data_IF_027792636177
#
_entry.id   IF_027792636177
#
_cell.length_a   1.000
_cell.length_b   1.000
_cell.length_c   1.000
_cell.angle_alpha   90.00
_cell.angle_beta   90.00
_cell.angle_gamma   90.00
#
_symmetry.space_group_name_H-M   'P 1'
#
loop_
_entity.id
_entity.type
_entity.pdbx_description
1 polymer ?
#
# COMPACT_ATOMS: atom_id res chain seq x y z
N UNK A 1 43.88 23.34 15.10
CA UNK A 1 42.22 24.08 15.45
C UNK A 1 42.29 24.68 16.35
N UNK A 2 42.82 24.36 17.07
CA UNK A 2 42.87 25.07 18.85
C UNK A 2 43.19 26.65 18.59
N UNK A 3 43.85 26.97 17.81
CA UNK A 3 45.03 28.41 18.27
C UNK A 3 43.71 29.40 17.46
N UNK A 4 42.59 29.14 16.74
CA UNK A 4 41.96 30.02 15.62
C UNK A 4 40.53 30.70 16.59
N UNK A 5 40.00 30.03 17.06
CA UNK A 5 39.02 30.75 18.01
C UNK A 5 39.26 31.68 19.22
N UNK A 6 40.52 31.93 19.37
CA UNK A 6 41.05 33.00 20.51
C UNK A 6 40.73 34.41 19.59
N UNK A 7 41.12 34.47 18.24
CA UNK A 7 41.03 35.73 17.72
C UNK A 7 40.02 36.48 16.99
N UNK A 8 40.15 37.49 17.51
CA UNK A 8 38.85 38.86 17.15
C UNK A 8 38.33 38.66 16.53
N UNK A 9 38.82 38.40 15.05
CA UNK A 9 38.32 38.26 13.74
C UNK A 9 37.42 37.01 13.46
N UNK A 10 37.93 35.96 14.60
CA UNK A 10 37.06 34.44 14.20
C UNK A 10 35.69 34.59 13.99
N UNK A 11 34.90 35.00 14.98
CA UNK A 11 33.23 35.35 14.64
C UNK A 11 33.12 36.34 13.76
N UNK A 12 33.63 37.30 12.89
CA UNK A 12 32.97 37.61 11.85
C UNK A 12 33.52 37.09 11.02
N UNK A 13 34.62 36.57 10.35
CA UNK A 13 34.96 35.37 9.40
C UNK A 13 33.65 34.30 9.45
N UNK A 14 33.48 33.63 10.31
CA UNK A 14 32.51 32.50 11.08
C UNK A 14 31.01 33.38 10.23
N UNK A 15 30.68 34.47 10.78
CA UNK A 15 29.29 35.05 9.94
C UNK A 15 29.13 35.77 8.65
N UNK A 16 30.42 35.80 8.14
CA UNK A 16 30.48 36.01 6.53
C UNK A 16 30.43 34.74 5.97
N UNK A 17 31.11 34.15 6.47
CA UNK A 17 31.13 32.76 5.40
C UNK A 17 29.40 31.82 5.56
N UNK A 18 29.12 32.14 6.55
CA UNK A 18 26.98 31.54 7.16
C UNK A 18 26.77 32.52 5.85
N UNK A 19 26.49 33.56 6.13
CA UNK A 19 25.96 34.58 5.14
C UNK A 19 26.14 33.95 3.68
N UNK A 20 27.15 34.00 2.91
CA UNK A 20 27.59 33.69 1.86
C UNK A 20 27.03 32.13 1.59
N UNK A 21 27.11 31.01 2.59
CA UNK A 21 26.48 30.34 2.19
C UNK A 21 25.07 30.08 2.24
N UNK A 22 24.21 30.98 2.98
CA UNK A 22 23.29 31.05 2.69
C UNK A 22 22.58 31.74 1.94
N UNK A 23 23.43 32.92 1.03
CA UNK A 23 23.23 33.55 -0.21
C UNK A 23 23.03 32.73 -1.23
N UNK A 24 24.29 31.67 -1.54
CA UNK A 24 24.24 30.53 -2.85
C UNK A 24 23.20 30.12 -2.58
N UNK A 25 22.51 29.09 -1.27
CA UNK A 25 21.48 28.60 -1.25
C UNK A 25 20.59 29.26 -1.48
N UNK A 26 20.01 30.02 -0.91
CA UNK A 26 18.75 30.74 -1.17
C UNK A 26 18.57 31.05 -2.81
N UNK A 27 19.92 31.88 -3.09
CA UNK A 27 19.96 31.65 -4.93
C UNK A 27 19.44 30.59 -5.51
N UNK A 28 20.25 29.62 -5.12
CA UNK A 28 20.16 28.60 -5.90
C UNK A 28 19.38 27.54 -5.48
N UNK A 29 18.22 27.85 -4.83
CA UNK A 29 16.98 27.10 -4.04
C UNK A 29 16.52 25.86 -4.71
N UNK A 30 16.41 25.96 -5.92
CA UNK A 30 15.98 25.16 -6.94
C UNK A 30 16.51 23.86 -7.24
N UNK A 31 18.52 24.15 -7.30
CA UNK A 31 19.34 23.47 -7.29
C UNK A 31 19.49 22.12 -6.06
N UNK A 32 19.30 23.27 -5.39
CA UNK A 32 19.91 22.55 -3.84
C UNK A 32 18.52 21.59 -3.57
N UNK A 33 17.27 21.96 -3.63
CA UNK A 33 16.38 20.68 -3.57
C UNK A 33 16.14 20.14 -4.30
N UNK A 34 16.98 20.03 -5.87
CA UNK A 34 16.89 18.98 -6.96
C UNK A 34 18.00 17.29 -6.08
N UNK A 35 19.08 18.16 -6.18
CA UNK A 35 20.47 17.58 -5.12
C UNK A 35 19.68 17.15 -4.14
N UNK A 36 19.13 17.72 -3.04
CA UNK A 36 18.41 16.95 -1.88
C UNK A 36 17.97 15.51 -2.56
N UNK A 37 16.64 16.02 -3.27
CA UNK A 37 15.67 15.18 -4.03
C UNK A 37 16.19 13.92 -4.78
N UNK A 38 17.74 14.39 -5.43
CA UNK A 38 18.30 12.99 -5.97
C UNK A 38 18.63 12.16 -4.75
N UNK A 39 19.77 12.64 -3.87
CA UNK A 39 19.98 12.11 -2.33
C UNK A 39 19.23 11.50 -2.22
N UNK A 40 18.38 11.62 -1.55
CA UNK A 40 17.20 10.82 -0.63
C UNK A 40 16.15 9.81 -1.80
N UNK A 41 16.40 10.03 -2.77
CA UNK A 41 16.13 8.89 -4.20
C UNK A 41 16.99 8.07 -4.28
N UNK A 42 18.31 8.29 -3.60
CA UNK A 42 19.42 6.50 -3.37
C UNK A 42 18.41 6.00 -2.54
N UNK A 43 17.83 6.17 -1.48
CA UNK A 43 17.48 5.51 -0.41
C UNK A 43 16.22 4.99 -0.54
N UNK A 44 15.72 4.82 -1.51
CA UNK A 44 14.20 5.15 -1.74
C UNK A 44 14.57 3.14 -1.98
N UNK A 45 15.13 2.05 -2.56
CA UNK A 45 15.12 1.30 -2.35
C UNK A 45 15.45 0.59 -1.06
N UNK A 46 15.96 1.27 -0.16
CA UNK A 46 16.32 0.58 1.34
C UNK A 46 14.79 1.31 1.89
N UNK A 47 14.19 2.11 1.88
CA UNK A 47 12.67 2.70 2.14
C UNK A 47 11.73 1.52 1.93
N UNK A 48 11.86 1.49 0.63
CA UNK A 48 10.71 0.40 -0.08
C UNK A 48 11.20 -1.52 0.67
N UNK A 49 12.40 -1.36 0.39
CA UNK A 49 12.87 -2.70 1.93
C UNK A 49 12.56 -3.07 2.65
N UNK A 50 12.41 -1.79 3.75
CA UNK A 50 11.87 -1.30 4.70
C UNK A 50 10.45 -1.80 4.99
N UNK A 51 9.85 -0.84 4.16
CA UNK A 51 8.66 -1.52 4.16
C UNK A 51 7.90 -3.15 3.54
N UNK A 52 8.74 -3.33 2.72
CA UNK A 52 8.47 -4.73 2.40
C UNK A 52 8.92 -5.79 3.62
N UNK A 53 9.92 -5.62 4.29
CA UNK A 53 10.16 -6.13 5.41
C UNK A 53 9.41 -6.17 6.53
N UNK A 54 8.37 -5.12 6.89
CA UNK A 54 7.58 -4.69 7.88
C UNK A 54 6.60 -5.26 7.39
N UNK A 55 6.35 -5.80 6.26
CA UNK A 55 4.74 -6.36 5.92
C UNK A 55 5.25 -7.87 5.90
N UNK A 56 6.43 -8.42 5.47
CA UNK A 56 6.16 -10.10 5.54
C UNK A 56 7.04 -10.69 6.78
N UNK A 57 7.10 -9.24 7.79
CA UNK A 57 7.75 -9.80 8.79
C UNK A 57 6.48 -10.56 9.72
N UNK A 58 4.97 -10.48 9.98
CA UNK A 58 4.37 -11.45 10.19
C UNK A 58 3.81 -12.68 10.02
N UNK A 59 4.50 -13.11 9.01
CA UNK A 59 4.37 -14.18 8.32
C UNK A 59 5.31 -15.23 8.54
N UNK A 60 6.53 -14.05 8.30
CA UNK A 60 7.44 -14.61 8.63
C UNK A 60 7.98 -15.12 10.12
N UNK A 61 7.34 -14.18 11.17
CA UNK A 61 7.02 -15.09 12.59
C UNK A 61 5.99 -15.60 13.01
N UNK A 62 4.62 -15.98 11.73
CA UNK A 62 3.91 -16.88 12.11
C UNK A 62 4.63 -18.46 11.87
N UNK A 63 5.28 -18.74 10.54
CA UNK A 63 6.41 -19.55 10.16
C UNK A 63 7.45 -20.09 11.37
N UNK A 64 8.17 -19.47 11.82
CA UNK A 64 9.20 -19.59 12.81
C UNK A 64 8.21 -19.96 13.94
N UNK A 65 7.36 -19.43 14.35
CA UNK A 65 6.30 -20.18 15.80
C UNK A 65 5.53 -21.83 15.35
N UNK A 66 5.47 -21.54 14.26
CA UNK A 66 4.74 -23.45 13.45
C UNK A 66 5.31 -24.12 13.15
N UNK A 67 6.02 -23.64 11.27
CA UNK A 67 6.51 -25.20 11.18
C UNK A 67 8.16 -24.60 11.29
N UNK A 68 8.93 -24.17 12.24
CA UNK A 68 9.75 -24.37 12.08
C UNK A 68 10.12 -24.14 14.08
N UNK A 69 8.91 -24.36 15.06
CA UNK A 69 9.15 -24.32 16.28
C UNK A 69 10.34 -25.48 16.69
N UNK A 70 10.27 -27.07 16.27
CA UNK A 70 11.09 -27.74 16.43
C UNK A 70 12.75 -27.62 16.19
N UNK A 71 13.25 -26.55 15.60
CA UNK A 71 14.53 -25.96 15.39
C UNK A 71 15.39 -25.40 16.45
N UNK A 72 16.09 -25.91 17.09
CA UNK A 72 16.66 -25.61 18.87
C UNK A 72 17.43 -24.10 18.69
N UNK A 73 18.25 -23.79 17.21
CA UNK A 73 19.13 -23.00 17.23
C UNK A 73 18.40 -21.31 16.41
N UNK A 74 18.06 -20.51 17.42
CA UNK A 74 17.35 -19.35 17.45
C UNK A 74 17.29 -19.16 15.55
N UNK A 75 18.76 -18.57 15.81
CA UNK A 75 19.52 -18.19 14.40
C UNK A 75 19.02 -18.96 13.27
N UNK A 76 19.19 -20.42 13.38
CA UNK A 76 18.78 -21.15 11.87
C UNK A 76 17.27 -21.24 12.06
N UNK A 77 15.90 -21.08 13.10
CA UNK A 77 14.70 -21.58 12.55
C UNK A 77 14.64 -19.89 12.23
N UNK A 78 15.06 -18.70 12.71
CA UNK A 78 14.47 -17.78 11.66
C UNK A 78 14.90 -17.34 10.15
N UNK A 79 16.31 -18.04 10.16
CA UNK A 79 17.07 -18.01 8.85
C UNK A 79 16.17 -18.87 7.62
N UNK A 80 15.85 -20.26 8.28
CA UNK A 80 15.10 -20.77 7.43
C UNK A 80 13.84 -20.47 7.40
N UNK A 81 13.08 -19.75 8.79
CA UNK A 81 11.38 -19.00 8.11
C UNK A 81 11.31 -17.75 7.26
N UNK A 82 12.37 -16.85 7.02
CA UNK A 82 12.61 -15.77 6.40
C UNK A 82 12.65 -16.40 4.74
N UNK A 83 13.54 -17.66 5.11
CA UNK A 83 14.03 -17.57 3.52
C UNK A 83 13.08 -18.44 3.24
N UNK A 84 11.81 -19.36 3.65
CA UNK A 84 10.63 -20.10 3.10
C UNK A 84 9.57 -18.83 2.99
N UNK A 85 9.70 -17.47 3.84
CA UNK A 85 8.57 -16.88 3.78
C UNK A 85 8.98 -16.20 2.59
N UNK A 86 10.16 -15.40 2.03
CA UNK A 86 11.02 -14.61 1.06
C UNK A 86 10.44 -15.83 -0.43
N UNK A 87 10.52 -16.95 -0.17
CA UNK A 87 10.06 -18.21 -1.56
C UNK A 87 8.21 -17.99 -1.91
N UNK A 88 7.78 -18.19 -0.82
CA UNK A 88 6.51 -18.15 -0.63
C UNK A 88 6.33 -16.53 -1.37
N UNK A 89 6.80 -15.97 -0.92
CA UNK A 89 6.55 -14.34 -1.28
C UNK A 89 6.78 -13.88 -3.24
N UNK A 90 7.97 -14.44 -3.33
CA UNK A 90 8.47 -14.76 -4.80
C UNK A 90 7.45 -15.84 -5.74
N UNK A 91 7.34 -16.99 -5.30
CA UNK A 91 5.77 -17.83 -5.85
C UNK A 91 4.90 -17.15 -5.89
N UNK A 92 4.27 -16.68 -4.86
CA UNK A 92 2.71 -16.04 -4.70
C UNK A 92 3.25 -14.81 -6.03
N UNK A 93 4.36 -13.58 -6.25
CA UNK A 93 4.32 -13.08 -7.60
C UNK A 93 4.49 -13.30 -8.94
N UNK A 94 5.21 -14.65 -9.01
CA UNK A 94 5.22 -15.30 -10.25
C UNK A 94 3.98 -15.97 -10.51
N UNK A 95 3.43 -16.55 -9.36
CA UNK A 95 2.19 -17.25 -9.56
C UNK A 95 1.27 -16.23 -10.43
N UNK A 96 1.09 -14.63 -9.65
CA UNK A 96 0.23 -13.56 -9.95
C UNK A 96 1.10 -13.46 -11.41
N UNK A 97 1.84 -13.15 -11.41
CA UNK A 97 3.00 -12.37 -13.34
C UNK A 97 2.03 -13.20 -14.50
N UNK A 98 2.52 -15.27 -14.32
CA UNK A 98 2.20 -15.83 -14.87
C UNK A 98 0.89 -16.21 -15.49
N UNK A 99 -0.06 -16.21 -14.38
CA UNK A 99 -1.26 -16.73 -14.41
C UNK A 99 -2.41 -15.45 -14.80
N UNK A 100 -2.03 -14.16 -14.31
CA UNK A 100 -3.16 -13.17 -13.72
C UNK A 100 -2.95 -12.57 -15.24
N UNK A 101 -1.68 -12.05 -15.61
CA UNK A 101 -1.48 -11.42 -16.50
C UNK A 101 -2.02 -12.03 -18.21
N UNK A 102 -1.79 -13.21 -18.43
CA UNK A 102 -2.39 -13.64 -19.53
C UNK A 102 -3.37 -13.54 -19.63
N UNK A 103 -4.48 -13.84 -18.88
CA UNK A 103 -5.98 -14.13 -18.55
C UNK A 103 -6.51 -12.76 -18.99
N UNK A 104 -5.71 -12.08 -18.26
CA UNK A 104 -6.38 -10.35 -18.54
C UNK A 104 -6.14 -10.23 -19.76
N UNK A 105 -5.06 -10.39 -20.18
CA UNK A 105 -4.76 -10.28 -21.94
C UNK A 105 -6.17 -10.58 -22.75
N UNK A 106 -6.07 -12.09 -22.42
CA UNK A 106 -7.28 -12.91 -23.31
C UNK A 106 -8.69 -12.47 -23.15
N UNK A 107 -8.66 -12.06 -21.90
CA UNK A 107 -10.18 -11.25 -21.33
C UNK A 107 -10.29 -10.08 -22.41
N UNK A 108 -9.10 -8.55 -22.10
CA UNK A 108 -9.58 -7.95 -23.29
C UNK A 108 -9.41 -8.09 -24.61
N UNK A 109 -8.88 -9.06 -25.05
CA UNK A 109 -8.98 -9.63 -26.86
C UNK A 109 -10.26 -10.26 -26.92
N UNK A 110 -10.62 -11.04 -26.11
CA UNK A 110 -12.37 -11.15 -26.15
C UNK A 110 -13.12 -10.21 -26.03
N UNK A 111 -13.03 -9.28 -25.35
CA UNK A 111 -13.60 -8.32 -25.35
C UNK A 111 -14.08 -7.50 -26.30
N UNK A 112 -12.32 -7.11 -26.91
CA UNK A 112 -12.33 -6.17 -28.47
C UNK A 112 -13.15 -7.46 -29.41
N UNK A 113 -12.57 -8.28 -29.77
CA UNK A 113 -13.35 -8.93 -30.96
C UNK A 113 -14.81 -9.38 -30.67
N UNK A 114 -15.25 -9.60 -29.68
CA UNK A 114 -17.04 -9.43 -29.35
C UNK A 114 -17.74 -7.86 -28.95
N UNK A 115 -16.63 -7.11 -29.41
CA UNK A 115 -17.34 -5.75 -29.31
C UNK A 115 -18.56 -5.04 -29.98
N UNK A 116 -18.96 -5.57 -31.01
CA UNK A 116 -20.13 -5.55 -31.65
C UNK A 116 -21.52 -6.53 -31.19
N UNK A 117 -20.78 -7.49 -31.15
CA UNK A 117 -22.43 -8.52 -30.82
C UNK A 117 -22.52 -8.09 -29.55
N UNK A 118 -21.86 -7.44 -28.67
CA UNK A 118 -22.00 -6.91 -27.33
C UNK A 118 -22.95 -5.41 -27.35
N UNK A 119 -22.36 -4.92 -28.68
CA UNK A 119 -23.40 -3.70 -29.49
C UNK A 119 -24.67 -3.99 -29.56
N UNK A 120 -24.80 -4.82 -30.16
CA UNK A 120 -26.11 -5.60 -30.96
C UNK A 120 -26.74 -6.17 -29.94
N UNK A 121 -26.77 -6.66 -28.81
CA UNK A 121 -27.43 -7.28 -28.13
C UNK A 121 -27.59 -6.52 -26.86
N UNK A 122 -26.90 -5.31 -26.38
CA UNK A 122 -27.31 -3.95 -25.95
C UNK A 122 -28.24 -3.84 -26.45
N UNK A 123 -28.37 -2.92 -27.28
CA UNK A 123 -29.09 -1.84 -28.34
C UNK A 123 -30.86 -3.23 -28.57
N UNK A 124 -30.67 -4.08 -29.12
CA UNK A 124 -32.01 -5.30 -29.13
C UNK A 124 -32.36 -4.98 -28.04
N UNK A 125 -31.90 -5.44 -26.62
CA UNK A 125 -32.50 -5.42 -25.50
C UNK A 125 -33.43 -3.82 -24.83
N UNK A 126 -32.04 -2.64 -25.24
CA UNK A 126 -32.86 -1.48 -24.79
C UNK A 126 -34.17 -1.05 -25.81
N UNK A 127 -33.55 -1.37 -27.08
CA UNK A 127 -34.96 -1.50 -27.87
C UNK A 127 -36.24 -2.15 -27.23
N UNK A 128 -36.25 -3.89 -27.05
CA UNK A 128 -37.39 -4.03 -26.42
C UNK A 128 -38.15 -3.76 -25.33
N UNK A 129 -37.13 -3.19 -24.59
CA UNK A 129 -37.85 -1.70 -23.56
C UNK A 129 -38.44 -0.90 -23.64
N UNK A 130 -38.51 -0.61 -25.31
CA UNK A 130 -39.09 0.98 -25.93
C UNK A 130 -38.01 1.94 -25.14
N UNK A 131 -37.02 1.99 -25.12
CA UNK A 131 -35.94 2.91 -25.12
C UNK A 131 -35.17 3.24 -26.42
N UNK A 132 -34.79 4.60 -26.46
CA UNK A 132 -33.72 4.81 -27.63
C UNK A 132 -32.57 4.67 -27.39
N UNK A 133 -31.54 4.10 -28.10
CA UNK A 133 -30.28 3.56 -27.78
C UNK A 133 -29.56 5.05 -28.09
N UNK A 134 -29.55 6.24 -28.67
CA UNK A 134 -29.14 7.19 -28.78
C UNK A 134 -29.34 7.80 -27.23
N UNK A 135 -30.30 7.78 -27.00
CA UNK A 135 -30.53 8.56 -25.74
C UNK A 135 -29.88 8.48 -24.49
N UNK A 136 -29.42 6.84 -24.43
CA UNK A 136 -28.01 6.20 -23.66
C UNK A 136 -27.05 6.60 -24.07
N UNK A 137 -26.03 6.55 -25.29
CA UNK A 137 -25.12 7.17 -25.20
C UNK A 137 -24.63 5.85 -25.80
N UNK A 138 -25.22 4.77 -26.20
CA UNK A 138 -24.41 3.59 -26.66
C UNK A 138 -23.64 3.62 -27.82
N UNK A 139 -23.95 5.13 -28.92
CA UNK A 139 -22.85 5.10 -29.60
C UNK A 139 -21.28 5.61 -29.28
N UNK A 140 -21.44 6.48 -28.41
CA UNK A 140 -19.72 6.59 -27.35
C UNK A 140 -19.23 5.59 -26.69
N UNK A 141 -19.80 4.19 -26.56
CA UNK A 141 -19.23 2.94 -26.26
C UNK A 141 -18.98 2.06 -27.71
N UNK A 142 -19.31 1.76 -29.47
CA UNK A 142 -18.63 2.08 -29.87
C UNK A 142 -17.58 2.78 -30.34
N UNK A 143 -17.30 3.95 -30.25
CA UNK A 143 -15.84 4.79 -30.41
C UNK A 143 -15.27 4.28 -29.50
N UNK A 144 -15.71 4.17 -28.39
CA UNK A 144 -14.74 3.71 -26.65
C UNK A 144 -14.04 2.42 -27.53
N UNK A 145 -14.77 1.38 -27.53
CA UNK A 145 -13.68 0.00 -28.15
C UNK A 145 -12.97 0.25 -28.91
N UNK A 146 -13.61 1.22 -30.43
CA UNK A 146 -12.53 1.67 -31.31
C UNK A 146 -11.12 1.91 -30.95
N UNK A 147 -11.50 3.04 -30.16
CA UNK A 147 -10.19 3.93 -29.54
C UNK A 147 -9.35 2.75 -28.72
N UNK A 148 -10.26 2.14 -27.80
CA UNK A 148 -9.16 0.89 -27.12
C UNK A 148 -8.60 -0.56 -27.93
N UNK A 149 -9.23 -0.34 -28.99
CA UNK A 149 -8.75 -1.41 -30.45
C UNK A 149 -7.71 -0.90 -31.05
N UNK A 150 -7.70 0.55 -31.28
CA UNK A 150 -6.70 1.40 -32.04
C UNK A 150 -5.41 1.49 -30.82
N UNK A 151 -5.72 1.57 -29.51
CA UNK A 151 -4.65 1.64 -28.63
C UNK A 151 -3.85 0.18 -28.64
N UNK A 152 -4.86 -0.58 -28.61
CA UNK A 152 -4.34 -2.12 -28.42
C UNK A 152 -3.58 -2.53 -29.61
N UNK A 153 -4.04 -1.90 -30.89
CA UNK A 153 -2.94 -2.50 -32.20
C UNK A 153 -1.68 -0.93 -32.67
N UNK A 154 -1.84 0.03 -32.28
CA UNK A 154 -1.06 1.45 -32.68
C UNK A 154 -0.16 0.65 -31.54
N UNK A 155 -0.22 0.80 -30.15
CA UNK A 155 0.83 0.68 -29.35
C UNK A 155 1.43 -0.54 -29.04
N UNK A 156 1.85 -1.18 -30.12
CA UNK A 156 3.05 -2.57 -29.58
C UNK A 156 4.45 -2.27 -29.52
N UNK A 157 4.56 -1.10 -29.98
CA UNK A 157 5.81 -0.15 -29.78
C UNK A 157 6.11 0.01 -28.50
N UNK A 158 4.71 1.43 -28.31
CA UNK A 158 4.62 1.69 -26.62
C UNK A 158 4.93 0.56 -25.36
N UNK A 159 3.63 -0.50 -25.92
CA UNK A 159 4.22 -1.78 -25.07
C UNK A 159 5.28 -2.16 -24.31
N UNK A 160 6.34 -2.38 -25.84
CA UNK A 160 7.30 -2.46 -26.13
C UNK A 160 8.66 -1.67 -24.98
N UNK A 161 8.39 -0.31 -25.50
CA UNK A 161 8.72 0.51 -24.62
C UNK A 161 8.19 0.76 -23.35
N UNK A 162 7.25 0.09 -22.58
CA UNK A 162 7.01 0.14 -21.18
C UNK A 162 7.71 -0.81 -20.63
N UNK A 163 7.88 -1.81 -21.31
CA UNK A 163 8.37 -3.27 -20.90
C UNK A 163 9.93 -2.63 -20.52
N UNK A 164 10.53 -1.71 -20.94
CA UNK A 164 11.61 -1.62 -21.37
C UNK A 164 12.07 -0.88 -19.77
N UNK A 165 10.82 0.37 -19.68
CA UNK A 165 10.93 0.85 -18.39
C UNK A 165 10.22 0.11 -17.42
N UNK A 166 9.29 -0.88 -17.57
CA UNK A 166 9.19 -2.04 -15.94
C UNK A 166 10.72 -2.68 -15.98
N UNK A 167 11.65 -2.85 -16.55
CA UNK A 167 12.94 -3.43 -16.19
C UNK A 167 13.95 -2.40 -15.68
N UNK A 168 13.52 -1.67 -15.83
CA UNK A 168 14.22 -0.68 -14.63
C UNK A 168 13.51 -0.50 -13.52
N UNK A 169 12.16 -0.70 -13.62
CA UNK A 169 11.31 -0.84 -12.03
C UNK A 169 11.46 -2.00 -11.44
N UNK A 170 11.65 -2.96 -12.32
CA UNK A 170 11.38 -4.58 -11.64
C UNK A 170 13.00 -4.73 -11.29
N UNK A 171 14.21 -4.21 -11.30
CA UNK A 171 15.68 -4.16 -10.80
C UNK A 171 15.37 -3.29 -9.59
N UNK A 172 14.57 -2.58 -9.87
CA UNK A 172 14.38 -1.64 -8.00
C UNK A 172 13.60 -2.68 -7.20
N UNK A 173 12.41 -2.79 -7.62
CA UNK A 173 11.77 -3.94 -6.40
C UNK A 173 12.65 -5.32 -6.27
N UNK A 174 13.39 -6.03 -6.96
CA UNK A 174 14.72 -6.90 -7.06
C UNK A 174 15.47 -7.02 -5.83
N UNK A 175 15.70 -5.45 -5.89
CA UNK A 175 17.07 -4.70 -4.79
C UNK A 175 16.36 -4.20 -3.80
N UNK A 176 15.22 -3.71 -3.49
CA UNK A 176 14.07 -3.92 -2.39
C UNK A 176 14.10 -5.23 -1.93
N UNK A 177 13.46 -6.44 -2.52
CA UNK A 177 13.52 -7.54 -1.75
C UNK A 177 14.66 -8.15 -1.91
N UNK A 178 15.53 -7.89 -2.20
CA UNK A 178 17.12 -8.33 -1.70
C UNK A 178 17.27 -7.83 -0.39
N UNK A 179 16.78 -6.67 -0.30
CA UNK A 179 17.12 -5.50 1.15
C UNK A 179 16.20 -6.02 2.20
N UNK A 180 14.82 -6.42 1.88
CA UNK A 180 14.26 -6.88 2.74
C UNK A 180 14.53 -8.12 3.65
N UNK A 181 15.04 -8.92 2.72
CA UNK A 181 15.40 -10.61 3.47
C UNK A 181 16.40 -9.91 4.43
N UNK A 182 17.66 -8.92 4.14
CA UNK A 182 18.20 -8.90 5.02
C UNK A 182 18.43 -8.15 6.19
N UNK A 183 16.95 -7.21 5.78
CA UNK A 183 16.54 -6.47 7.21
C UNK A 183 16.01 -7.44 8.34
N UNK A 184 15.09 -8.38 7.37
CA UNK A 184 14.38 -9.56 8.42
C UNK A 184 15.20 -10.44 9.24
N UNK A 185 16.50 -10.63 8.15
CA UNK A 185 17.44 -11.40 8.79
C UNK A 185 18.31 -10.95 9.80
N UNK A 186 18.98 -9.62 9.56
CA UNK A 186 19.60 -8.95 10.95
C UNK A 186 18.34 -7.61 11.60
N UNK A 187 17.03 -8.55 12.03
CA UNK A 187 16.24 -7.17 12.34
C UNK A 187 16.52 -7.44 13.42
N UNK A 188 16.89 -8.23 14.85
CA UNK A 188 17.54 -7.67 16.38
C UNK A 188 18.66 -6.66 16.05
N UNK A 189 19.54 -7.35 15.12
CA UNK A 189 20.87 -6.41 15.56
C UNK A 189 20.46 -5.20 15.29
N UNK A 190 19.65 -4.68 13.91
CA UNK A 190 19.22 -3.57 13.66
C UNK A 190 18.50 -2.95 15.11
N UNK A 191 17.38 -3.43 15.51
CA UNK A 191 16.83 -3.20 16.32
C UNK A 191 17.94 -2.46 17.79
N UNK A 192 18.74 -3.64 18.18
CA UNK A 192 19.57 -3.29 19.20
C UNK A 192 20.37 -2.46 18.81
N UNK A 193 20.39 -1.68 17.45
CA UNK A 193 21.50 -0.81 17.46
C UNK A 193 20.54 0.53 17.23
N UNK A 194 19.13 0.36 16.97
CA UNK A 194 18.53 1.73 16.66
C UNK A 194 18.84 2.17 18.23
N UNK A 195 18.38 0.97 19.18
CA UNK A 195 17.90 1.21 20.63
C UNK A 195 19.03 1.60 21.28
N UNK A 196 20.11 1.55 21.11
CA UNK A 196 21.45 2.22 21.73
C UNK A 196 21.81 4.13 21.49
N UNK A 197 21.31 3.94 19.62
CA UNK A 197 21.63 5.13 19.09
C UNK A 197 20.62 6.34 19.70
N UNK A 198 19.00 5.98 19.95
CA UNK A 198 18.24 5.88 20.65
C UNK A 198 18.64 6.87 22.00
N UNK A 199 18.86 5.86 22.78
CA UNK A 199 19.52 5.95 24.48
C UNK A 199 20.84 6.67 24.71
N UNK A 200 21.39 6.69 23.35
CA UNK A 200 22.68 7.71 23.41
C UNK A 200 22.77 9.43 23.28
N UNK A 201 21.41 9.18 22.64
CA UNK A 201 21.22 10.59 21.98
C UNK A 201 20.25 11.43 22.72
N UNK A 202 18.73 10.54 23.46
CA UNK A 202 18.00 11.13 24.09
C UNK A 202 18.16 10.77 26.19
N UNK A 203 19.13 10.30 26.57
CA UNK A 203 19.21 10.37 27.64
C UNK A 203 18.05 9.08 28.26
N UNK A 204 18.55 7.99 29.17
CA UNK A 204 17.65 6.94 30.14
C UNK A 204 16.31 7.50 29.95
N UNK A 205 16.24 8.81 30.69
CA UNK A 205 14.89 9.17 31.23
C UNK A 205 13.35 8.94 29.48
N UNK A 206 13.90 9.50 28.55
CA UNK A 206 13.61 9.53 27.63
C UNK A 206 13.37 8.45 26.79
N UNK A 207 14.94 8.00 27.01
CA UNK A 207 14.43 6.56 26.45
C UNK A 207 13.22 5.86 26.72
N UNK A 208 12.91 5.86 28.03
CA UNK A 208 11.78 4.88 28.34
C UNK A 208 10.25 5.36 27.77
N UNK A 209 10.39 6.52 27.30
CA UNK A 209 8.94 7.05 27.30
C UNK A 209 9.06 6.91 25.33
N UNK A 210 10.43 6.81 24.97
CA UNK A 210 10.63 6.62 23.18
C UNK A 210 10.00 5.05 23.21
N UNK A 211 11.06 4.09 23.85
CA UNK A 211 10.39 2.83 23.91
C UNK A 211 9.16 2.47 24.10
N UNK A 212 8.37 3.02 24.30
CA UNK A 212 6.86 2.48 25.04
C UNK A 212 6.01 2.75 23.94
N UNK A 213 6.44 4.42 23.39
CA UNK A 213 5.86 4.87 22.02
C UNK A 213 6.33 4.01 20.80
N UNK A 214 7.37 3.20 20.57
CA UNK A 214 7.77 3.06 19.56
C UNK A 214 7.25 1.21 19.65
N UNK A 215 7.06 1.04 20.70
CA UNK A 215 6.80 -0.50 20.88
C UNK A 215 4.77 -0.54 20.56
N UNK A 216 4.64 0.93 20.64
CA UNK A 216 3.03 0.92 20.88
C UNK A 216 2.64 0.97 19.18
N UNK A 217 3.75 2.00 18.69
CA UNK A 217 3.89 2.12 16.83
C UNK A 217 3.46 0.49 16.29
N UNK A 218 4.83 0.09 16.52
CA UNK A 218 5.11 -1.60 16.32
C UNK A 218 3.73 -2.59 16.58
N UNK A 219 2.77 -1.80 17.70
CA UNK A 219 2.16 -3.06 17.39
C UNK A 219 0.55 -2.70 16.63
N UNK A 220 0.19 -1.46 16.57
CA UNK A 220 -0.80 -1.11 15.58
C UNK A 220 -0.61 -1.01 14.12
N UNK A 221 0.84 -1.11 13.56
CA UNK A 221 1.49 -1.62 12.06
C UNK A 221 1.24 -2.78 12.50
N UNK A 222 1.49 -3.77 13.01
CA UNK A 222 1.64 -5.55 12.84
C UNK A 222 0.50 -5.85 13.38
N UNK A 223 -1.01 -5.32 13.64
CA UNK A 223 -1.79 -5.84 13.77
C UNK A 223 -2.29 -5.45 12.38
N UNK A 224 -2.28 -4.36 12.38
CA UNK A 224 -3.20 -3.94 10.98
C UNK A 224 -2.74 -4.35 9.57
N UNK A 225 -1.58 -4.88 9.48
CA UNK A 225 -0.96 -5.66 8.41
C UNK A 225 -1.53 -7.13 8.79
N UNK A 226 -1.77 -7.94 9.58
CA UNK A 226 -2.21 -9.22 10.07
C UNK A 226 -3.90 -9.11 9.41
N UNK A 227 -3.95 -8.38 10.45
CA UNK A 227 -5.86 -7.85 10.04
C UNK A 227 -6.48 -7.83 8.81
N UNK A 228 -5.42 -6.86 8.20
CA UNK A 228 -5.32 -7.18 6.70
C UNK A 228 -5.37 -7.82 6.07
N UNK A 229 -4.66 -8.64 6.01
CA UNK A 229 -4.70 -9.72 5.16
C UNK A 229 -5.62 -10.71 5.83
N UNK A 230 -5.65 -11.27 6.73
CA UNK A 230 -6.80 -11.72 7.57
C UNK A 230 -8.28 -11.22 6.30
N UNK A 231 -8.32 -10.09 6.32
CA UNK A 231 -9.46 -9.23 6.05
C UNK A 231 -10.05 -9.91 4.35
N UNK A 232 -8.81 -9.53 4.03
CA UNK A 232 -8.46 -10.12 2.63
C UNK A 232 -8.61 -11.54 2.03
N UNK A 233 -8.28 -12.51 2.81
CA UNK A 233 -8.65 -13.80 2.89
C UNK A 233 -10.12 -14.17 2.68
N UNK A 234 -10.47 -13.59 3.96
CA UNK A 234 -11.89 -13.35 4.47
C UNK A 234 -12.69 -13.30 2.77
N UNK A 235 -12.60 -12.15 2.39
CA UNK A 235 -13.51 -11.72 1.33
C UNK A 235 -12.65 -12.33 -0.32
N UNK A 236 -12.41 -12.98 -0.25
CA UNK A 236 -11.74 -13.82 -1.50
C UNK A 236 -12.83 -15.16 -0.71
N UNK A 237 -11.75 -15.69 -0.60
CA UNK A 237 -12.91 -16.82 0.06
C UNK A 237 -14.63 -16.54 -0.02
N UNK A 238 -14.96 -15.83 0.35
CA UNK A 238 -16.54 -15.63 0.72
C UNK A 238 -17.02 -15.19 -1.23
N UNK A 239 -16.21 -14.33 -1.66
CA UNK A 239 -16.30 -14.18 -2.88
C UNK A 239 -16.27 -15.46 -4.01
N UNK A 240 -15.49 -16.29 -3.91
CA UNK A 240 -15.04 -17.42 -4.48
C UNK A 240 -16.40 -18.49 -4.02
N UNK A 241 -16.71 -18.60 -2.98
CA UNK A 241 -17.77 -19.91 -2.51
C UNK A 241 -19.34 -18.83 -3.20
N UNK A 242 -19.64 -17.82 -2.95
CA UNK A 242 -20.13 -16.96 -3.76
C UNK A 242 -20.77 -17.22 -5.40
N UNK A 243 -19.46 -16.93 -6.13
CA UNK A 243 -19.18 -17.14 -7.16
C UNK A 243 -20.12 -18.38 -7.97
N UNK A 244 -19.04 -19.41 -7.49
CA UNK A 244 -19.34 -20.93 -7.33
C UNK A 244 -21.14 -20.94 -7.16
N UNK A 245 -21.52 -20.59 -6.20
CA UNK A 245 -23.34 -21.23 -5.81
C UNK A 245 -23.90 -20.42 -7.04
N UNK A 246 -23.31 -19.47 -7.58
CA UNK A 246 -24.35 -18.84 -8.88
C UNK A 246 -23.64 -19.34 -10.22
N UNK A 247 -22.64 -20.28 -10.31
CA UNK A 247 -22.55 -20.89 -11.38
C UNK A 247 -21.68 -19.81 -12.33
N UNK A 248 -20.95 -18.62 -11.08
CA UNK A 248 -20.03 -17.65 -12.61
C UNK A 248 -18.78 -18.20 -13.02
N UNK A 249 -18.48 -17.59 -14.48
CA UNK A 249 -17.13 -18.04 -14.99
C UNK A 249 -16.30 -17.04 -14.58
N UNK A 250 -14.76 -17.46 -14.52
CA UNK A 250 -13.64 -16.79 -13.75
C UNK A 250 -13.39 -16.84 -12.50
N UNK A 251 -14.05 -17.84 -11.80
CA UNK A 251 -14.16 -17.91 -10.62
C UNK A 251 -12.70 -17.14 -9.31
N UNK A 252 -12.01 -18.05 -10.16
CA UNK A 252 -10.45 -18.21 -9.57
C UNK A 252 -9.50 -16.98 -10.27
N UNK A 253 -10.11 -16.48 -10.82
CA UNK A 253 -9.16 -14.87 -11.93
C UNK A 253 -9.74 -13.69 -10.80
N UNK A 254 -11.61 -14.04 -10.60
CA UNK A 254 -12.00 -12.59 -10.01
C UNK A 254 -11.84 -12.29 -8.74
N UNK A 255 -11.70 -13.75 -7.60
CA UNK A 255 -11.53 -13.77 -6.27
C UNK A 255 -10.44 -13.21 -6.51
N UNK A 256 -8.94 -14.16 -6.80
CA UNK A 256 -7.86 -13.59 -6.78
C UNK A 256 -7.51 -12.20 -6.60
N UNK A 257 -8.23 -11.23 -7.44
CA UNK A 257 -7.71 -9.76 -7.81
C UNK A 257 -8.77 -9.00 -7.05
N UNK A 258 -9.98 -9.77 -6.42
CA UNK A 258 -10.63 -9.31 -5.40
C UNK A 258 -9.69 -9.11 -3.92
N UNK A 259 -9.54 -10.13 -3.53
CA UNK A 259 -8.78 -10.43 -2.54
C UNK A 259 -7.35 -9.55 -2.61
N UNK A 260 -6.50 -9.03 -4.08
CA UNK A 260 -5.60 -8.91 -3.89
C UNK A 260 -5.96 -7.38 -3.70
N UNK A 261 -6.52 -6.67 -4.39
CA UNK A 261 -7.22 -5.47 -4.17
C UNK A 261 -7.53 -5.02 -3.20
N UNK A 262 -8.13 -5.91 -2.62
CA UNK A 262 -8.70 -5.56 -0.72
C UNK A 262 -7.93 -5.37 0.02
N UNK A 263 -6.61 -6.03 -0.22
CA UNK A 263 -5.34 -4.90 0.61
C UNK A 263 -5.44 -3.69 0.68
N UNK A 264 -5.89 -2.68 -0.67
CA UNK A 264 -5.42 -1.39 -0.32
C UNK A 264 -6.76 -1.23 0.31
N UNK A 265 -6.93 -0.42 1.23
CA UNK A 265 -8.33 0.12 1.95
C UNK A 265 -8.79 1.52 0.89
N UNK A 266 -10.42 1.30 1.14
CA UNK A 266 -11.59 1.58 0.62
C UNK A 266 -11.29 1.82 -1.16
N UNK A 267 -10.43 1.78 -1.38
CA UNK A 267 -10.19 1.16 -3.35
C UNK A 267 -10.44 0.30 -3.47
N UNK A 268 -9.87 -0.88 -2.96
CA UNK A 268 -9.46 -2.16 -3.65
C UNK A 268 -10.76 -3.07 -3.42
N UNK A 269 -11.77 -2.80 -3.04
CA UNK A 269 -13.28 -3.17 -3.30
C UNK A 269 -13.69 -2.76 -4.47
N UNK A 270 -13.78 -1.47 -4.75
CA UNK A 270 -14.32 -0.54 -5.91
C UNK A 270 -13.32 -1.46 -7.19
N UNK A 271 -11.92 -1.80 -7.02
CA UNK A 271 -11.24 -1.77 -8.02
C UNK A 271 -11.51 -3.30 -8.34
N UNK A 272 -11.79 -4.34 -7.67
CA UNK A 272 -11.54 -5.68 -7.41
C UNK A 272 -13.24 -5.87 -8.14
N UNK A 273 -14.09 -5.24 -7.44
CA UNK A 273 -15.68 -5.06 -8.15
C UNK A 273 -15.69 -4.59 -9.30
N UNK A 274 -15.31 -3.27 -9.84
CA UNK A 274 -15.16 -2.88 -11.06
C UNK A 274 -14.73 -4.07 -12.13
N UNK A 275 -13.25 -4.62 -11.46
CA UNK A 275 -12.64 -5.11 -12.61
C UNK A 275 -13.25 -7.13 -12.98
N UNK A 276 -14.01 -7.77 -11.81
CA UNK A 276 -15.05 -8.56 -11.63
C UNK A 276 -16.16 -8.89 -12.79
N UNK A 277 -16.94 -7.24 -13.04
CA UNK A 277 -17.87 -6.89 -12.88
C UNK A 277 -17.59 -6.86 -14.82
N UNK A 278 -16.89 -6.27 -15.27
CA UNK A 278 -16.37 -5.97 -16.63
C UNK A 278 -15.74 -7.22 -17.04
N UNK A 279 -14.95 -8.39 -15.87
CA UNK A 279 -14.84 -9.74 -16.97
C UNK A 279 -16.43 -10.22 -16.79
N UNK A 280 -17.35 -10.22 -16.06
CA UNK A 280 -18.57 -11.33 -16.21
C UNK A 280 -19.78 -10.55 -17.30
N UNK A 281 -19.57 -9.12 -17.24
CA UNK A 281 -19.95 -8.73 -18.53
C UNK A 281 -19.87 -8.98 -19.51
N UNK A 282 -18.60 -9.68 -20.62
CA UNK A 282 -18.25 -9.89 -21.32
C UNK A 282 -18.69 -11.43 -21.82
N UNK A 283 -19.07 -12.16 -20.49
CA UNK A 283 -19.27 -13.30 -21.12
C UNK A 283 -21.40 -13.94 -20.40
N UNK A 284 -22.12 -12.44 -19.59
CA UNK A 284 -23.29 -12.86 -19.11
C UNK A 284 -23.92 -11.68 -18.14
N UNK A 285 -24.00 -10.54 -19.26
CA UNK A 285 -24.65 -9.76 -18.00
C UNK A 285 -24.99 -9.74 -17.05
N UNK A 286 -26.24 -10.36 -16.76
CA UNK A 286 -27.04 -10.82 -15.76
C UNK A 286 -25.99 -11.51 -14.60
N UNK A 287 -25.17 -12.17 -14.84
CA UNK A 287 -23.86 -12.28 -13.84
C UNK A 287 -23.24 -11.60 -13.22
N UNK A 288 -22.54 -10.67 -14.27
CA UNK A 288 -22.10 -9.08 -13.69
C UNK A 288 -23.32 -8.11 -12.83
N UNK A 289 -24.57 -8.15 -13.21
CA UNK A 289 -25.19 -7.70 -11.99
C UNK A 289 -25.19 -7.99 -10.98
N UNK A 290 -25.79 -9.50 -11.00
CA UNK A 290 -25.58 -10.13 -9.93
C UNK A 290 -24.30 -9.89 -8.84
N UNK A 291 -22.87 -10.18 -9.40
CA UNK A 291 -21.72 -10.02 -9.05
C UNK A 291 -21.75 -8.65 -8.50
N UNK A 292 -21.88 -7.46 -8.97
CA UNK A 292 -22.17 -5.74 -8.66
C UNK A 292 -23.03 -5.96 -7.08
N UNK A 293 -24.07 -6.39 -7.06
CA UNK A 293 -25.24 -6.55 -5.91
C UNK A 293 -24.38 -7.67 -4.47
N UNK A 294 -23.82 -8.66 -5.30
CA UNK A 294 -22.88 -9.71 -4.25
C UNK A 294 -22.06 -8.74 -4.12
N UNK A 295 -20.96 -7.73 -4.70
CA UNK A 295 -20.16 -7.06 -4.04
C UNK A 295 -20.36 -6.10 -3.26
N UNK A 296 -21.42 -5.30 -2.98
CA UNK A 296 -21.76 -3.85 -2.50
C UNK A 296 -22.48 -4.75 -1.30
N UNK A 297 -23.43 -6.20 -1.11
CA UNK A 297 -23.77 -6.47 0.16
C UNK A 297 -22.53 -7.26 0.38
N UNK A 298 -21.48 -7.71 0.21
CA UNK A 298 -20.30 -8.29 1.11
C UNK A 298 -18.94 -6.63 1.80
N UNK A 299 -19.36 -5.49 0.65
CA UNK A 299 -18.88 -4.43 1.22
C UNK A 299 -19.71 -4.22 3.00
N UNK A 300 -20.80 -4.25 2.24
CA UNK A 300 -21.14 -3.68 3.72
C UNK A 300 -21.33 -4.87 5.09
N UNK A 301 -20.93 -5.91 4.44
CA UNK A 301 -20.63 -6.96 5.58
C UNK A 301 -19.42 -7.01 6.56
N UNK A 302 -18.40 -6.43 5.13
CA UNK A 302 -17.10 -6.23 5.54
C UNK A 302 -17.26 -4.92 6.39
N UNK A 303 -17.64 -3.73 6.56
CA UNK A 303 -17.47 -3.02 7.02
C UNK A 303 -18.34 -2.66 8.58
N UNK A 304 -19.38 -3.53 8.34
CA UNK A 304 -20.51 -3.28 9.73
C UNK A 304 -20.10 -5.12 10.82
N UNK A 305 -19.28 -5.84 10.00
CA UNK A 305 -19.24 -7.33 10.60
C UNK A 305 -17.87 -7.58 10.84
N UNK A 306 -17.24 -7.46 9.74
CA UNK A 306 -15.61 -7.95 9.46
C UNK A 306 -15.18 -7.70 9.93
N UNK A 307 -14.99 -6.41 9.39
CA UNK A 307 -13.71 -5.53 10.28
C UNK A 307 -13.54 -5.00 11.76
N UNK A 308 -14.99 -4.63 12.09
CA UNK A 308 -15.08 -4.17 13.98
C UNK A 308 -14.89 -5.24 14.65
N UNK A 309 -15.20 -6.99 14.10
CA UNK A 309 -15.11 -8.05 14.39
C UNK A 309 -13.20 -8.41 14.51
N UNK A 310 -12.53 -7.90 13.55
CA UNK A 310 -10.96 -8.24 13.57
C UNK A 310 -10.29 -6.82 13.97
N UNK A 311 -10.84 -6.04 13.77
CA UNK A 311 -10.12 -4.32 14.20
C UNK A 311 -10.30 -4.27 15.64
N UNK A 312 -11.60 -4.21 15.76
CA UNK A 312 -11.99 -3.73 17.54
C UNK A 312 -12.12 -2.87 17.68
N UNK A 313 -12.03 -2.10 19.10
CA UNK A 313 -11.74 -0.21 19.14
C UNK A 313 -10.42 -0.05 18.84
N UNK A 314 -9.06 -0.95 18.23
CA UNK A 314 -7.84 -0.61 18.51
C UNK A 314 -7.40 -0.07 17.80
N UNK A 315 -8.27 0.86 16.72
CA UNK A 315 -7.18 1.83 15.71
C UNK A 315 -8.18 3.17 16.43
N UNK A 316 -9.61 3.62 16.51
CA UNK A 316 -10.21 4.32 17.59
C UNK A 316 -10.13 5.86 16.09
N UNK A 317 -9.77 5.38 14.95
CA UNK A 317 -9.75 6.73 14.26
C UNK A 317 -10.96 6.76 13.19
N UNK A 318 -11.59 8.31 13.58
CA UNK A 318 -13.01 8.42 12.30
C UNK A 318 -12.23 8.35 11.18
N UNK A 319 -13.51 7.77 10.38
CA UNK A 319 -12.96 7.21 8.84
C UNK A 319 -13.13 8.39 7.76
N UNK A 320 -13.56 9.63 8.55
CA UNK A 320 -12.92 11.29 7.96
C UNK A 320 -11.02 11.27 7.79
N UNK A 321 -10.43 10.49 8.98
CA UNK A 321 -9.00 11.15 8.48
C UNK A 321 -8.30 9.61 8.15
N UNK A 322 -9.09 8.72 8.27
CA UNK A 322 -8.64 7.47 7.18
C UNK A 322 -9.01 7.80 5.59
N UNK A 323 -10.00 8.52 5.40
CA UNK A 323 -9.90 9.42 4.12
C UNK A 323 -8.76 10.27 3.62
N UNK A 324 -8.77 10.51 4.60
CA UNK A 324 -7.10 12.07 4.81
C UNK A 324 -6.22 11.22 4.33
N UNK A 325 -5.64 10.36 5.45
CA UNK A 325 -4.65 9.91 5.39
C UNK A 325 -4.39 9.16 4.14
N UNK A 326 -5.10 8.51 3.66
CA UNK A 326 -5.24 7.19 2.27
C UNK A 326 -5.14 8.40 0.93
N UNK A 327 -5.90 9.39 0.88
CA UNK A 327 -5.63 10.87 0.12
C UNK A 327 -4.12 11.08 -0.41
N UNK A 328 -3.68 11.93 1.21
CA UNK A 328 -2.34 12.42 1.22
C UNK A 328 -0.98 11.03 0.90
N UNK A 329 -1.28 10.61 1.20
CA UNK A 329 -0.66 9.21 1.68
C UNK A 329 -0.49 8.53 0.27
N UNK A 330 -1.69 8.19 -0.72
CA UNK A 330 -1.33 7.92 -2.08
C UNK A 330 -1.16 9.00 -2.70
N UNK A 331 -1.06 10.23 -2.85
CA UNK A 331 -0.31 10.84 -3.44
C UNK A 331 1.54 11.33 -3.22
N UNK A 332 1.85 10.99 -2.00
CA UNK A 332 3.03 11.02 -1.69
C UNK A 332 4.00 9.98 -1.97
N UNK A 333 3.42 8.77 -1.65
CA UNK A 333 3.97 7.43 -1.90
C UNK A 333 3.39 6.31 -2.77
N UNK A 334 2.41 6.59 -3.20
CA UNK A 334 1.31 6.11 -4.01
C UNK A 334 0.52 4.75 -3.49
N UNK A 335 0.80 3.61 -4.13
CA UNK A 335 0.20 2.34 -3.16
C UNK A 335 0.47 1.88 -1.91
N UNK A 336 2.14 2.24 -1.70
CA UNK A 336 2.56 2.14 -0.42
C UNK A 336 1.75 3.09 0.66
N UNK A 337 1.99 4.08 -0.18
CA UNK A 337 1.40 5.71 1.12
C UNK A 337 -0.68 4.92 1.55
N UNK A 338 -1.09 4.44 0.60
CA UNK A 338 -2.59 4.13 0.65
C UNK A 338 -2.34 2.70 1.77
N UNK A 339 -1.71 1.91 1.48
CA UNK A 339 -1.59 1.07 2.13
C UNK A 339 -1.04 1.21 3.94
N UNK A 340 -0.57 2.55 4.48
CA UNK A 340 0.42 2.79 5.49
C UNK A 340 -0.43 3.67 5.79
N UNK A 341 -1.63 4.08 5.23
CA UNK A 341 -2.23 5.44 5.84
C UNK A 341 -2.95 5.05 7.01
N UNK A 342 -3.97 4.19 7.06
CA UNK A 342 -4.37 3.70 8.50
C UNK A 342 -3.73 3.78 9.56
N UNK A 343 -2.52 2.85 9.52
CA UNK A 343 -1.82 2.69 10.74
C UNK A 343 -1.11 3.89 11.00
N UNK A 344 -0.89 4.86 9.89
CA UNK A 344 0.20 6.11 10.13
C UNK A 344 -1.26 7.08 10.78
N UNK A 345 -2.17 7.36 10.28
CA UNK A 345 -3.12 7.74 11.03
C UNK A 345 -3.63 7.36 12.84
N UNK A 346 -3.76 6.45 12.86
CA UNK A 346 -4.11 6.50 14.40
C UNK A 346 -2.85 6.31 14.93
N UNK A 347 -1.42 6.29 14.82
CA UNK A 347 -0.35 6.40 15.57
C UNK A 347 -0.11 8.37 15.36
N UNK A 348 -0.41 9.21 14.61
CA UNK A 348 -1.10 10.52 14.64
C UNK A 348 -2.36 10.95 15.57
N UNK A 349 -3.14 10.45 15.33
CA UNK A 349 -4.63 10.31 16.53
C UNK A 349 -4.10 10.12 18.02
N UNK A 350 -2.83 8.96 18.09
CA UNK A 350 -2.60 8.42 19.32
C UNK A 350 -1.57 9.65 20.21
N UNK A 351 -0.85 9.48 19.10
CA UNK A 351 -0.17 10.97 19.44
C UNK A 351 -0.41 12.28 20.07
N UNK A 352 -1.85 12.90 19.13
CA UNK A 352 -2.18 13.88 19.41
C UNK A 352 -3.28 13.90 20.90
N UNK A 353 -3.80 12.70 21.04
CA UNK A 353 -4.66 12.76 22.62
C UNK A 353 -4.00 12.28 23.44
N UNK A 354 -2.41 11.78 23.24
CA UNK A 354 -2.39 11.53 24.63
C UNK A 354 -1.12 11.73 25.08
N UNK A 355 -0.10 12.90 24.10
CA UNK A 355 0.66 13.64 24.65
C UNK A 355 0.19 15.14 23.89
N UNK A 356 -0.22 15.49 23.03
CA UNK A 356 -0.77 17.11 22.71
C UNK A 356 -1.83 17.63 23.48
N UNK A 357 -2.67 16.87 23.74
CA UNK A 357 -4.00 17.34 24.34
C UNK A 357 -3.48 17.19 26.13
N UNK A 358 -2.83 16.72 26.26
CA UNK A 358 -2.82 15.94 27.80
C UNK A 358 -1.74 17.07 28.42
N UNK A 359 -0.41 17.23 27.32
CA UNK A 359 0.40 18.98 27.65
C UNK A 359 -0.60 19.85 28.01
N UNK A 360 -1.19 20.32 27.02
CA UNK A 360 -1.98 21.74 27.14
C UNK A 360 -3.08 21.68 27.97
N UNK A 361 -3.57 20.02 28.23
CA UNK A 361 -4.94 20.11 29.94
C UNK A 361 -3.54 20.59 31.01
N UNK A 362 -2.43 20.05 30.90
CA UNK A 362 -1.54 20.54 32.48
C UNK A 362 -1.59 21.73 32.43
N UNK A 363 -0.81 22.16 31.24
CA UNK A 363 -0.75 23.94 30.98
C UNK A 363 -1.71 24.85 31.52
N UNK A 364 -2.76 24.42 31.59
CA UNK A 364 -3.86 25.17 31.95
C UNK A 364 -4.86 24.59 33.09
N UNK A 365 -4.16 23.78 33.73
CA UNK A 365 -4.83 23.40 35.08
C UNK A 365 -3.17 24.22 35.97
N UNK A 366 -2.22 23.81 35.65
CA UNK A 366 -0.72 24.58 36.15
C UNK A 366 -1.17 26.24 36.10
N UNK A 367 -1.89 26.63 35.02
CA UNK A 367 -2.23 28.39 34.99
C UNK A 367 -3.53 28.59 36.00
N UNK A 368 -4.58 27.83 36.25
CA UNK A 368 -5.73 27.67 37.15
C UNK A 368 -5.37 28.05 38.46
N UNK A 369 -3.88 27.51 38.85
CA UNK A 369 -3.72 27.21 40.25
C UNK A 369 -2.95 28.58 40.69
N UNK A 370 -1.83 29.52 39.52
CA UNK A 370 -0.93 29.98 40.18
C UNK A 370 -2.02 31.60 39.81
N UNK A 371 -3.45 31.33 39.65
CA UNK A 371 -4.03 32.82 39.25
C UNK A 371 -5.38 32.53 40.40
#
# INVERSE_FOLDING_TARGET
MKNLKGKKWYPYAVAACIAVVLFVVLTNLQTVLNAVGKFIGFFRPLILGCIVAYIVNPLSTLLEKTAFRWVKKEKSRRGLSVLLTFLLVVAFLVFTVVILIPQLITSVRTFLANADDYYETIKGWIESKGLSPEKLGLDKMKSVSEALMNLATENTSAILRTTMNVGSGVMRWVIALILSLYLLLEKEVLKNGCARLIKACSGEERYGTIRVFLGKCNMVFNRYIVFNLIDSLIIGTVNAIVMVIFGMQYVGLITFVVALTNLIPTFGPLIGGAFGAFILVLVNPVHALIFLILTVVLQVCDGYVIKPRLFGNSLGVSGLWILVGVLVGGNMFGIVGILLSIPVVAIIDFLYRNYVITALERRHDEAKLEG
#
